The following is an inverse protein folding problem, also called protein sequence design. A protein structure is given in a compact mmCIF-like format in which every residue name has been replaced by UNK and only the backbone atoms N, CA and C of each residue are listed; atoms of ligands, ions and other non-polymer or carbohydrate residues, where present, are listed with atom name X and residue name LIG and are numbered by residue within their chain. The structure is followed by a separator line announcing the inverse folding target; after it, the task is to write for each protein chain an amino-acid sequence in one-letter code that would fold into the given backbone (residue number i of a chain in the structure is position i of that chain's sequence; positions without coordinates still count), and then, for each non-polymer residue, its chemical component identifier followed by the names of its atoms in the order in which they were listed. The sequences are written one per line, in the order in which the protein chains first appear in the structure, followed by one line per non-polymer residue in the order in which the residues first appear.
data_IF_581954366817
#
_entry.id   IF_581954366817
#
_cell.length_a   1.000
_cell.length_b   1.000
_cell.length_c   1.000
_cell.angle_alpha   90.00
_cell.angle_beta   90.00
_cell.angle_gamma   90.00
#
_symmetry.space_group_name_H-M   'P 1'
#
loop_
_entity.id
_entity.type
_entity.pdbx_description
1 polymer ?
#
# COMPACT_ATOMS: atom_id res chain seq x y z
N UNK A 1 -28.10 -13.91 -4.71
CA UNK A 1 -27.66 -13.07 -5.09
C UNK A 1 -26.16 -12.65 -4.84
N UNK A 2 -26.02 -11.31 -5.13
CA UNK A 2 -24.58 -11.15 -5.18
C UNK A 2 -24.09 -11.07 -4.23
N UNK A 3 -23.28 -11.31 -3.21
CA UNK A 3 -22.25 -10.94 -2.59
C UNK A 3 -21.25 -9.55 -2.94
N UNK A 4 -21.38 -8.57 -2.29
CA UNK A 4 -20.16 -7.61 -2.84
C UNK A 4 -19.11 -8.00 -2.41
N UNK A 5 -18.30 -7.94 -3.85
CA UNK A 5 -16.63 -8.33 -3.30
C UNK A 5 -15.80 -7.31 -2.58
N UNK A 6 -15.07 -7.68 -1.82
CA UNK A 6 -14.51 -7.18 -1.06
C UNK A 6 -13.44 -6.32 -1.91
N UNK A 7 -12.91 -4.61 -1.67
CA UNK A 7 -11.69 -4.43 -2.04
C UNK A 7 -10.29 -5.30 -1.32
N UNK A 8 -9.42 -5.09 -2.34
CA UNK A 8 -8.46 -5.49 -1.26
C UNK A 8 -7.49 -4.36 -1.12
N UNK A 9 -6.72 -4.24 0.12
CA UNK A 9 -6.06 -3.67 0.61
C UNK A 9 -4.71 -4.87 0.44
N UNK A 10 -3.66 -4.16 -0.64
CA UNK A 10 -2.06 -5.28 -0.57
C UNK A 10 -1.01 -4.85 0.03
N UNK A 11 -0.70 -5.46 0.69
CA UNK A 11 0.30 -4.95 1.86
C UNK A 11 1.80 -5.35 1.30
N UNK A 12 2.78 -4.85 1.20
CA UNK A 12 3.90 -5.55 0.93
C UNK A 12 5.17 -5.17 2.32
N UNK A 13 5.09 -5.50 3.10
CA UNK A 13 5.77 -5.49 4.70
C UNK A 13 6.58 -6.93 5.00
N UNK A 14 7.42 -6.29 5.97
CA UNK A 14 8.50 -7.86 6.52
C UNK A 14 7.78 -7.43 7.74
N UNK A 15 6.92 -6.88 8.58
CA UNK A 15 6.95 -6.45 9.55
C UNK A 15 5.64 -6.89 9.92
N UNK A 16 5.08 -7.79 10.78
CA UNK A 16 3.88 -8.25 11.31
C UNK A 16 2.70 -7.19 11.94
N UNK A 17 3.87 -6.61 13.06
CA UNK A 17 3.32 -4.95 13.46
C UNK A 17 2.55 -3.91 12.77
N UNK A 18 3.20 -3.76 11.60
CA UNK A 18 2.72 -2.71 10.61
C UNK A 18 1.63 -3.34 9.79
N UNK A 19 1.78 -4.63 9.21
CA UNK A 19 0.53 -5.41 8.63
C UNK A 19 -0.71 -5.07 9.72
N UNK A 20 -0.68 -5.39 11.15
CA UNK A 20 -1.39 -5.63 11.41
C UNK A 20 -2.43 -4.56 12.20
N UNK A 21 -1.31 -3.42 12.27
CA UNK A 21 -1.66 -2.05 12.27
C UNK A 21 -2.75 -1.52 11.25
N UNK A 22 -2.62 -2.15 9.96
CA UNK A 22 -2.92 -1.67 8.83
C UNK A 22 -4.62 -2.58 8.46
N UNK A 23 -4.30 -3.97 9.05
CA UNK A 23 -5.37 -4.77 9.11
C UNK A 23 -6.55 -4.15 10.00
N UNK A 24 -6.31 -3.40 11.16
CA UNK A 24 -7.21 -2.71 12.04
C UNK A 24 -7.52 -1.76 11.70
N UNK A 25 -6.96 -0.89 10.70
CA UNK A 25 -7.24 0.45 10.11
C UNK A 25 -8.19 0.25 9.16
N UNK A 26 -8.18 -0.70 8.40
CA UNK A 26 -9.25 -1.03 7.08
C UNK A 26 -10.66 -1.51 8.10
N UNK A 27 -12.00 -0.59 7.48
CA UNK A 27 -13.01 -1.66 7.36
C UNK A 27 -13.34 -2.76 6.97
N UNK A 28 -14.71 -3.41 7.23
CA UNK A 28 -15.06 -4.68 7.22
C UNK A 28 -14.76 -4.89 5.37
N UNK A 29 -15.30 -3.89 5.06
CA UNK A 29 -15.67 -4.02 3.44
C UNK A 29 -13.79 -4.00 2.66
N UNK A 30 -13.04 -3.85 3.26
CA UNK A 30 -11.97 -4.26 2.59
C UNK A 30 -10.90 -5.16 3.11
N UNK A 31 -10.46 -5.89 2.28
CA UNK A 31 -10.01 -7.45 2.79
C UNK A 31 -8.15 -6.76 2.54
N UNK A 32 -7.21 -7.48 3.51
CA UNK A 32 -5.83 -6.91 3.69
C UNK A 32 -5.30 -8.47 3.01
N UNK A 33 -4.92 -8.04 1.95
CA UNK A 33 -3.83 -9.38 1.40
C UNK A 33 -2.38 -8.56 1.23
N UNK A 34 -1.61 -9.73 2.27
CA UNK A 34 -0.21 -9.59 2.80
C UNK A 34 0.87 -9.85 1.25
N UNK A 35 1.56 -9.61 0.83
CA UNK A 35 2.53 -9.95 -0.40
C UNK A 35 3.82 -9.95 0.38
N UNK A 36 4.51 -11.00 -0.77
CA UNK A 36 6.11 -11.29 -0.24
C UNK A 36 6.88 -10.76 -1.59
N UNK A 37 6.14 -10.43 -2.75
CA UNK A 37 7.10 -10.54 -3.80
C UNK A 37 5.95 -9.50 -5.21
N UNK A 38 6.76 -9.32 -6.03
CA UNK A 38 5.67 -8.74 -7.39
C UNK A 38 4.97 -9.68 -8.33
N UNK A 39 5.44 -11.03 -7.97
CA UNK A 39 4.55 -11.68 -8.26
C UNK A 39 3.50 -12.04 -7.85
N UNK A 40 3.11 -11.83 -6.80
CA UNK A 40 2.21 -12.09 -5.67
C UNK A 40 1.11 -11.04 -5.79
N UNK A 41 1.33 -10.01 -6.14
CA UNK A 41 1.27 -8.05 -6.75
C UNK A 41 0.18 -8.48 -7.94
N UNK A 42 0.93 -8.44 -8.91
CA UNK A 42 0.99 -9.33 -9.91
C UNK A 42 -0.70 -10.51 -10.44
N UNK A 43 -0.68 -11.39 -9.72
CA UNK A 43 -1.74 -12.53 -8.90
C UNK A 43 -2.71 -11.49 -8.48
N UNK A 44 -2.56 -10.67 -7.58
CA UNK A 44 -3.91 -9.58 -6.76
C UNK A 44 -4.46 -8.94 -7.98
N UNK A 45 -3.90 -8.74 -8.97
CA UNK A 45 -3.73 -7.62 -10.39
C UNK A 45 -5.34 -8.28 -11.09
N UNK A 46 -4.69 -9.61 -11.18
CA UNK A 46 -5.51 -10.55 -12.03
C UNK A 46 -6.81 -10.98 -11.50
N UNK A 47 -6.71 -11.44 -10.34
CA UNK A 47 -7.68 -12.06 -9.04
C UNK A 47 -8.66 -11.09 -9.08
N UNK A 48 -8.38 -9.87 -8.65
CA UNK A 48 -9.78 -8.88 -8.30
C UNK A 48 -9.87 -7.59 -9.03
N UNK A 49 -9.54 -7.59 -10.26
CA UNK A 49 -9.45 -6.55 -11.19
C UNK A 49 -9.15 -4.89 -10.78
N UNK A 50 -8.57 -4.01 -11.33
CA UNK A 50 -7.92 -2.82 -10.91
C UNK A 50 -8.82 -2.16 -9.78
N UNK A 51 -10.03 -2.13 -10.20
CA UNK A 51 -11.35 -1.22 -9.30
C UNK A 51 -11.25 -1.98 -8.14
N UNK A 52 -11.16 -2.98 -8.22
CA UNK A 52 -11.13 -3.74 -6.83
C UNK A 52 -10.22 -4.08 -5.72
N UNK A 53 -8.83 -2.94 -6.12
CA UNK A 53 -7.86 -2.19 -5.14
C UNK A 53 -7.86 -1.37 -4.99
N UNK A 54 -7.93 -0.90 -3.44
CA UNK A 54 -8.02 -0.16 -2.96
C UNK A 54 -6.82 0.74 -2.92
N UNK A 55 -5.62 -0.17 -2.41
CA UNK A 55 -4.38 0.72 -2.96
C UNK A 55 -3.36 -0.30 -2.14
N UNK A 56 -2.14 -0.11 -3.32
CA UNK A 56 -0.96 -1.12 -2.78
C UNK A 56 -0.27 -0.37 -1.53
N UNK A 57 -0.10 -0.60 -0.46
CA UNK A 57 1.11 -0.16 0.74
C UNK A 57 2.28 -0.99 0.46
N UNK A 58 3.56 -0.21 0.51
CA UNK A 58 5.02 -1.32 0.57
C UNK A 58 5.69 -0.15 1.55
N UNK A 59 6.05 -1.39 2.09
CA UNK A 59 6.69 -0.59 3.26
C UNK A 59 8.16 -0.39 3.18
N UNK A 60 9.08 0.34 3.32
CA UNK A 60 10.13 0.61 3.01
C UNK A 60 10.92 0.84 4.42
N UNK A 61 10.61 0.72 5.47
CA UNK A 61 10.46 1.74 6.49
C UNK A 61 11.83 0.91 7.33
N UNK A 62 11.31 -0.94 6.74
CA UNK A 62 12.35 -1.59 7.47
C UNK A 62 13.82 -1.09 7.27
N UNK A 63 15.11 -2.22 7.73
CA UNK A 63 16.40 -2.10 7.42
C UNK A 63 16.15 -1.47 5.98
N UNK A 64 17.72 -0.80 6.00
CA UNK A 64 17.73 -0.13 5.05
C UNK A 64 18.00 -1.10 3.50
N UNK A 65 18.46 -1.99 3.64
CA UNK A 65 18.58 -2.97 2.71
C UNK A 65 17.68 -3.51 2.31
N UNK A 66 16.52 -4.25 2.79
CA UNK A 66 15.21 -4.75 2.70
C UNK A 66 14.63 -3.72 2.41
N UNK A 67 14.13 -2.63 3.01
CA UNK A 67 13.42 -1.41 1.96
C UNK A 67 13.53 -1.17 0.58
N UNK A 68 15.05 -0.63 0.67
CA UNK A 68 15.60 -0.20 -0.86
C UNK A 68 15.57 -1.74 -1.56
N UNK A 69 15.17 -2.39 -1.21
CA UNK A 69 15.17 -3.60 -2.20
C UNK A 69 14.26 -4.09 -2.56
N UNK A 70 13.08 -3.74 -1.77
CA UNK A 70 11.66 -3.70 -2.29
C UNK A 70 11.32 -2.80 -2.96
N UNK A 71 11.33 -1.54 -2.51
CA UNK A 71 10.91 -0.14 -3.72
C UNK A 71 12.04 -0.40 -4.75
N UNK A 72 13.41 -1.13 -5.39
CA UNK A 72 13.47 -1.57 -6.48
C UNK A 72 12.96 -2.19 -6.79
N UNK A 73 12.57 -3.48 -6.68
CA UNK A 73 12.00 -4.42 -7.18
C UNK A 73 10.29 -4.07 -7.78
N UNK A 74 9.91 -2.97 -6.66
CA UNK A 74 8.72 -2.49 -7.35
C UNK A 74 8.58 -1.28 -8.47
N UNK A 75 9.54 -0.48 -8.60
CA UNK A 75 9.64 0.29 -9.24
C UNK A 75 9.98 -0.53 -11.02
N UNK A 76 10.40 -1.76 -10.93
CA UNK A 76 10.86 -2.59 -11.85
C UNK A 76 9.28 -3.09 -12.82
N UNK A 77 8.16 -2.84 -11.99
CA UNK A 77 6.65 -3.55 -12.25
C UNK A 77 5.44 -2.30 -12.61
N UNK A 78 6.06 -0.49 -12.34
CA UNK A 78 4.73 -0.22 -11.53
C UNK A 78 4.68 0.52 -12.91
N UNK A 79 4.11 0.02 -13.80
CA UNK A 79 4.22 0.59 -15.13
C UNK A 79 2.41 1.33 -15.44
N UNK A 80 1.66 -0.11 -15.40
CA UNK A 80 0.26 0.98 -15.78
C UNK A 80 -1.05 0.46 -14.45
N UNK A 81 -0.30 0.80 -13.39
CA UNK A 81 -1.28 0.70 -12.41
C UNK A 81 -2.31 1.59 -12.06
N UNK A 82 -3.91 1.70 -11.77
CA UNK A 82 -4.63 2.59 -11.60
C UNK A 82 -5.09 3.15 -10.32
N UNK A 83 -4.68 1.87 -9.08
CA UNK A 83 -4.60 2.43 -7.70
C UNK A 83 -3.35 2.82 -7.31
N UNK A 84 -3.67 3.87 -5.79
CA UNK A 84 -2.81 3.95 -5.32
C UNK A 84 -1.74 3.20 -4.67
N UNK A 85 0.12 3.92 -4.82
CA UNK A 85 0.34 3.07 -4.11
C UNK A 85 1.09 3.74 -3.20
N UNK A 86 1.44 3.23 -1.89
CA UNK A 86 1.31 4.18 -0.60
C UNK A 86 2.60 3.65 -0.14
N UNK A 87 3.51 4.31 0.25
CA UNK A 87 4.54 4.05 1.06
C UNK A 87 4.72 4.24 2.73
N UNK A 88 5.66 3.81 3.45
CA UNK A 88 5.69 3.59 4.77
C UNK A 88 7.52 3.86 4.75
N UNK A 89 7.39 4.79 5.52
CA UNK A 89 9.29 5.39 5.13
C UNK A 89 9.32 5.41 6.74
N UNK A 90 11.06 6.29 6.76
CA UNK A 90 11.36 5.88 8.38
C UNK A 90 12.09 7.45 7.86
N UNK A 91 12.67 8.03 9.02
CA UNK A 91 13.66 9.41 8.70
C UNK A 91 14.31 8.96 7.91
N UNK A 92 15.20 8.20 7.91
CA UNK A 92 16.00 7.71 7.12
C UNK A 92 16.45 8.09 5.05
N UNK A 93 14.84 7.59 5.40
CA UNK A 93 14.46 7.47 3.59
C UNK A 93 13.67 8.32 3.39
N UNK A 94 12.76 9.73 4.43
CA UNK A 94 12.06 10.52 3.84
C UNK A 94 11.72 11.46 2.82
N UNK A 95 13.55 11.67 2.80
CA UNK A 95 13.36 12.63 1.64
C UNK A 95 13.49 11.84 0.13
N UNK A 96 13.85 10.48 0.11
CA UNK A 96 13.76 9.89 -1.00
C UNK A 96 12.10 9.75 -1.44
N UNK A 97 11.30 9.53 0.00
CA UNK A 97 9.95 9.67 -0.55
C UNK A 97 9.25 10.38 -0.71
N UNK A 98 9.98 11.56 -0.30
CA UNK A 98 8.81 12.61 -0.25
C UNK A 98 9.36 13.37 -2.03
N UNK A 99 9.84 13.02 -2.21
CA UNK A 99 10.34 13.03 -3.93
C UNK A 99 9.29 12.14 -5.03
N UNK A 100 9.64 10.57 -4.47
CA UNK A 100 8.71 9.93 -5.26
C UNK A 100 7.09 10.29 -5.20
N UNK A 101 6.86 10.73 -3.96
CA UNK A 101 5.08 11.52 -3.91
C UNK A 101 5.10 12.87 -4.64
N UNK A 102 6.34 14.03 -4.91
CA UNK A 102 6.15 14.73 -5.78
C UNK A 102 6.26 14.62 -7.37
N UNK A 103 6.98 13.55 -7.75
CA UNK A 103 7.08 12.90 -8.86
C UNK A 103 5.49 11.79 -9.56
N UNK A 104 5.09 12.00 -8.30
CA UNK A 104 3.80 10.79 -8.28
C UNK A 104 4.06 9.40 -8.65
N UNK A 105 5.06 9.32 -8.58
CA UNK A 105 5.30 7.32 -8.45
C UNK A 105 4.89 6.79 -7.20
N UNK A 106 4.49 7.79 -6.20
CA UNK A 106 3.83 7.17 -4.94
C UNK A 106 2.24 8.64 -4.81
N UNK A 107 1.45 8.09 -4.57
CA UNK A 107 0.35 8.48 -4.24
C UNK A 107 -0.10 9.38 -2.82
N UNK A 108 0.51 8.37 -1.70
CA UNK A 108 0.69 9.00 -0.20
C UNK A 108 1.62 8.46 0.55
N UNK A 109 1.93 8.95 1.63
CA UNK A 109 3.16 8.60 2.36
C UNK A 109 3.11 8.46 3.89
N UNK A 110 3.43 7.29 4.53
CA UNK A 110 3.35 7.17 5.91
C UNK A 110 4.49 7.15 6.80
N UNK A 111 4.87 7.86 7.73
CA UNK A 111 5.90 8.12 8.60
C UNK A 111 5.80 6.75 9.42
N UNK A 112 6.93 5.60 9.48
CA UNK A 112 7.00 4.75 11.12
C UNK A 112 7.74 5.65 12.03
N UNK A 113 7.32 5.18 12.82
CA UNK A 113 6.32 4.20 13.30
C UNK A 113 4.73 4.89 13.18
N UNK A 114 3.75 4.29 12.76
CA UNK A 114 2.45 4.35 12.62
C UNK A 114 1.75 4.23 13.68
N UNK A 115 0.54 5.42 13.60
CA UNK A 115 0.00 6.00 14.63
C UNK A 115 -1.32 5.41 13.78
N UNK A 116 -2.12 4.59 15.04
CA UNK A 116 -3.45 4.15 14.87
C UNK A 116 -4.33 5.01 14.12
N UNK A 117 -4.69 6.09 15.13
CA UNK A 117 -5.83 7.15 14.32
C UNK A 117 -5.54 8.00 13.32
N UNK A 118 -3.71 8.04 13.18
CA UNK A 118 -3.78 9.07 11.73
C UNK A 118 -4.06 8.20 10.49
N UNK A 119 -3.24 6.33 10.81
CA UNK A 119 -3.82 5.54 9.60
C UNK A 119 -5.42 5.64 9.60
N UNK A 120 -6.04 5.33 10.46
CA UNK A 120 -7.71 5.33 10.10
C UNK A 120 -8.21 6.74 9.58
N UNK A 121 -7.55 8.04 9.56
CA UNK A 121 -7.92 8.93 8.56
C UNK A 121 -7.35 8.73 7.17
N UNK A 122 -5.88 8.42 7.05
CA UNK A 122 -5.30 8.14 5.75
C UNK A 122 -6.75 6.70 4.98
N UNK A 123 -6.70 5.79 5.63
CA UNK A 123 -7.81 4.71 5.11
C UNK A 123 -8.90 5.34 4.30
N UNK A 124 -9.55 6.20 5.35
CA UNK A 124 -10.58 6.99 5.00
C UNK A 124 -10.82 7.93 3.94
N UNK A 125 -9.01 8.64 3.07
CA UNK A 125 -9.30 9.04 1.87
C UNK A 125 -9.05 8.32 1.26
N UNK A 126 -8.33 7.31 0.82
CA UNK A 126 -8.12 6.38 0.03
C UNK A 126 -9.44 5.66 -0.17
N UNK A 127 -10.15 5.30 0.54
CA UNK A 127 -11.77 4.89 0.06
C UNK A 127 -12.37 6.05 -0.33
N UNK A 128 -12.09 7.34 0.10
CA UNK A 128 -13.03 8.40 -0.74
C UNK A 128 -12.33 8.49 -2.48
N UNK A 129 -10.77 9.06 -2.70
CA UNK A 129 -10.53 8.53 -3.69
C UNK A 129 -10.75 7.49 -4.40
N UNK A 130 -11.32 5.99 -4.25
CA UNK A 130 -11.23 5.29 -4.90
C UNK A 130 -12.59 5.34 -5.53
N UNK A 131 -13.52 5.75 -4.70
CA UNK A 131 -14.55 6.21 -5.32
C UNK A 131 -14.96 7.38 -6.65
N UNK A 132 -14.01 7.90 -6.61
CA UNK A 132 -13.92 8.55 -7.40
C UNK A 132 -13.14 8.71 -8.78
N UNK A 133 -12.48 7.24 -9.23
CA UNK A 133 -11.57 6.72 -9.96
C UNK A 133 -12.55 6.10 -10.75
#
# INVERSE_FOLDING_TARGET
HEQSRKQLAIVWSGSRNVTSMIEFALPDSVQLKQVDSVEMIRECMEEAAEEGILALVVDVSEEEDQGQARWQELRKVQTEQTFPTIAICREGNLKQMKNALETEVIQDLLLAPLEANALKRRVKIWMQNCKLR
#
